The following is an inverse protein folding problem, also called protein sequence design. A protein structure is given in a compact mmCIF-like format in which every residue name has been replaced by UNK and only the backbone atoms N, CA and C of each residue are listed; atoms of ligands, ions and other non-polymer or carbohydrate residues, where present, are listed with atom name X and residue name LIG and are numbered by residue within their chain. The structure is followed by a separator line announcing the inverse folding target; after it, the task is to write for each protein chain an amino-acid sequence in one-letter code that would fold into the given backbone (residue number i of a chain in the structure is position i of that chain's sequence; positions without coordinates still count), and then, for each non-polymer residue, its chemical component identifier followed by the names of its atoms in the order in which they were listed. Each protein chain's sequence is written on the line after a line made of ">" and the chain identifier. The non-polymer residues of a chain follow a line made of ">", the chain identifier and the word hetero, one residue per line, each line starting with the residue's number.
data_IF_427357790670
#
_entry.id   IF_427357790670
#
_cell.length_a   1.000
_cell.length_b   1.000
_cell.length_c   1.000
_cell.angle_alpha   90.00
_cell.angle_beta   90.00
_cell.angle_gamma   90.00
#
_symmetry.space_group_name_H-M   'P 1'
#
loop_
_entity.id
_entity.type
_entity.pdbx_description
1 polymer ?
#
# COMPACT_ATOMS: atom_id res chain seq x y z
N UNK A 1 41.34 -15.99 -6.64
CA UNK A 1 40.22 -16.62 -5.95
C UNK A 1 40.45 -15.55 -4.47
N UNK A 2 41.79 -15.98 -3.72
CA UNK A 2 41.70 -15.45 -2.28
C UNK A 2 41.06 -13.59 -1.96
N UNK A 3 41.83 -12.91 -2.74
CA UNK A 3 41.59 -11.56 -2.53
C UNK A 3 40.16 -10.85 -3.11
N UNK A 4 39.18 -11.72 -3.46
CA UNK A 4 38.36 -10.95 -3.45
C UNK A 4 37.19 -11.79 -1.96
N UNK A 5 37.65 -12.50 -1.34
CA UNK A 5 36.54 -13.03 0.05
C UNK A 5 37.32 -11.97 1.09
N UNK A 6 38.44 -11.70 1.06
CA UNK A 6 39.25 -10.94 2.16
C UNK A 6 38.11 -9.15 2.06
N UNK A 7 38.12 -8.67 1.07
CA UNK A 7 37.28 -7.49 1.05
C UNK A 7 35.96 -7.11 1.20
N UNK A 8 34.83 -8.82 0.97
CA UNK A 8 33.82 -8.46 1.51
C UNK A 8 33.65 -8.67 2.95
N UNK A 9 34.55 -9.18 3.85
CA UNK A 9 34.93 -9.37 4.78
C UNK A 9 35.43 -7.92 5.55
N UNK A 10 36.02 -7.24 5.65
CA UNK A 10 36.25 -5.90 5.39
C UNK A 10 35.15 -5.23 5.48
N UNK A 11 34.22 -5.21 4.58
CA UNK A 11 33.17 -4.09 4.04
C UNK A 11 31.82 -4.78 5.75
N UNK A 12 31.90 -6.28 5.61
CA UNK A 12 30.72 -6.65 6.85
C UNK A 12 31.44 -6.27 8.00
N UNK A 13 32.56 -6.08 8.34
CA UNK A 13 33.27 -5.26 9.74
C UNK A 13 32.95 -4.21 9.71
N UNK A 14 33.14 -3.54 8.43
CA UNK A 14 33.13 -1.85 8.15
C UNK A 14 31.35 -1.27 8.59
N UNK A 15 30.22 -2.63 8.28
CA UNK A 15 28.98 -2.57 8.40
C UNK A 15 28.15 -2.71 9.76
N UNK A 16 29.72 -3.83 10.66
CA UNK A 16 29.01 -4.14 11.71
C UNK A 16 29.42 -3.00 13.29
N UNK A 17 30.87 -2.83 12.81
CA UNK A 17 31.28 -1.43 13.48
C UNK A 17 30.86 -0.56 13.18
N UNK A 18 29.69 0.20 12.13
CA UNK A 18 29.36 1.45 12.14
C UNK A 18 27.49 1.39 12.77
N UNK A 19 27.11 -0.12 12.63
CA UNK A 19 26.59 -0.07 13.69
C UNK A 19 26.25 -0.59 14.80
N UNK A 20 27.34 -0.88 15.18
CA UNK A 20 27.88 -1.31 16.30
C UNK A 20 28.27 0.39 17.65
N UNK A 21 29.07 1.63 16.43
CA UNK A 21 28.86 2.88 17.11
C UNK A 21 27.54 3.10 17.03
N UNK A 22 26.82 3.45 15.71
CA UNK A 22 25.41 3.80 16.08
C UNK A 22 24.56 3.58 17.16
N UNK A 23 24.50 2.00 17.49
CA UNK A 23 23.78 1.49 18.84
C UNK A 23 24.65 1.73 20.22
N UNK A 24 25.76 2.01 19.99
CA UNK A 24 26.07 2.55 21.19
C UNK A 24 26.08 4.12 21.60
N UNK A 25 26.38 4.88 20.54
CA UNK A 25 25.98 5.94 20.72
C UNK A 25 24.43 6.32 21.18
N UNK A 26 23.23 5.46 20.37
CA UNK A 26 21.86 5.59 21.13
C UNK A 26 21.81 4.87 22.33
N UNK A 27 22.36 4.45 22.82
CA UNK A 27 22.08 3.80 24.24
C UNK A 27 22.70 4.30 25.34
N UNK A 28 23.63 5.12 24.97
CA UNK A 28 24.49 6.41 25.69
C UNK A 28 23.41 7.85 26.46
N UNK A 29 23.23 8.29 24.95
CA UNK A 29 22.27 9.23 24.43
C UNK A 29 20.60 9.40 24.73
N UNK A 30 20.39 8.30 24.09
CA UNK A 30 18.62 8.25 24.13
C UNK A 30 18.61 6.81 24.87
N UNK A 31 18.60 6.92 25.97
CA UNK A 31 18.30 5.31 26.98
C UNK A 31 17.02 4.66 26.75
N UNK A 32 17.18 3.10 26.13
CA UNK A 32 15.84 2.68 26.01
C UNK A 32 14.86 2.54 27.84
N UNK A 33 14.34 3.55 27.30
CA UNK A 33 13.59 3.61 28.53
C UNK A 33 11.77 3.18 28.15
N UNK A 34 10.88 3.25 29.20
CA UNK A 34 9.80 2.68 29.25
C UNK A 34 8.85 3.08 28.22
N UNK A 35 9.22 4.80 27.46
CA UNK A 35 8.41 5.26 26.47
C UNK A 35 9.16 5.05 24.71
N UNK A 36 10.50 4.02 25.22
CA UNK A 36 10.86 3.30 23.70
C UNK A 36 10.27 2.28 23.58
N UNK A 37 9.72 1.35 24.87
CA UNK A 37 9.65 0.13 24.77
C UNK A 37 8.60 0.33 24.33
N UNK A 38 7.47 1.44 24.45
CA UNK A 38 5.93 1.41 24.47
C UNK A 38 5.81 1.69 23.08
N UNK A 39 6.55 2.72 22.50
CA UNK A 39 6.52 3.06 21.12
C UNK A 39 6.92 1.96 20.11
N UNK A 40 7.94 1.33 20.30
CA UNK A 40 8.19 -0.15 19.68
C UNK A 40 7.04 -0.91 19.35
N UNK A 41 6.22 -1.11 20.48
CA UNK A 41 5.30 -2.43 20.49
C UNK A 41 4.27 -1.48 19.88
N UNK A 42 4.00 0.10 20.02
CA UNK A 42 3.22 0.19 19.08
C UNK A 42 3.04 0.50 17.36
N UNK A 43 4.76 0.58 16.96
CA UNK A 43 4.75 0.17 15.84
C UNK A 43 5.30 -0.98 15.02
N UNK A 44 5.26 -1.63 15.97
CA UNK A 44 5.48 -3.51 15.75
C UNK A 44 3.34 -3.94 15.34
N UNK A 45 2.80 -2.92 16.30
CA UNK A 45 1.46 -3.35 16.18
C UNK A 45 0.81 -2.54 14.58
N UNK A 46 1.31 -1.58 14.12
CA UNK A 46 0.80 -1.11 13.34
C UNK A 46 1.41 -1.61 11.84
N UNK A 47 2.49 -2.14 12.22
CA UNK A 47 2.98 -3.04 10.46
C UNK A 47 1.99 -3.96 10.42
N UNK A 48 1.99 -5.47 11.55
CA UNK A 48 1.74 -6.41 11.36
C UNK A 48 0.24 -5.80 11.48
N UNK A 49 -1.07 -5.12 11.59
CA UNK A 49 -2.20 -4.40 11.20
C UNK A 49 -2.03 -4.66 9.92
N UNK A 50 -1.17 -3.76 9.16
CA UNK A 50 -1.06 -3.23 7.82
C UNK A 50 -1.11 -4.05 6.87
N UNK A 51 -0.12 -5.04 7.44
CA UNK A 51 0.16 -6.50 6.44
C UNK A 51 -0.80 -7.45 6.64
N UNK A 52 -1.71 -7.75 7.99
CA UNK A 52 -2.79 -8.39 7.86
C UNK A 52 -3.89 -7.70 7.02
N UNK A 53 -4.26 -6.31 6.70
CA UNK A 53 -4.94 -5.63 5.84
C UNK A 53 -4.66 -5.85 4.05
N UNK A 54 -3.57 -5.73 4.01
CA UNK A 54 -3.15 -6.19 2.52
C UNK A 54 -3.21 -7.30 2.30
N UNK A 55 -2.42 -8.08 3.05
CA UNK A 55 -2.88 -9.94 2.91
C UNK A 55 -4.24 -10.11 2.53
N UNK A 56 -5.50 -9.62 3.39
CA UNK A 56 -6.63 -9.95 3.30
C UNK A 56 -7.52 -9.37 2.05
N UNK A 57 -7.32 -8.02 2.07
CA UNK A 57 -7.06 -7.22 0.70
C UNK A 57 -6.99 -8.56 -0.88
N UNK A 58 -5.68 -8.72 -0.97
CA UNK A 58 -4.75 -9.44 -1.37
C UNK A 58 -5.87 -10.64 -2.08
N UNK A 59 -5.70 -11.62 -1.19
CA UNK A 59 -6.83 -12.82 -1.16
C UNK A 59 -8.27 -12.37 -1.74
N UNK A 60 -8.98 -11.32 -0.54
CA UNK A 60 -10.29 -11.13 -1.28
C UNK A 60 -10.48 -10.74 -2.74
N UNK A 61 -9.29 -10.11 -3.10
CA UNK A 61 -9.51 -9.34 -4.74
C UNK A 61 -9.35 -10.40 -5.42
N UNK A 62 -8.40 -11.80 -5.40
CA UNK A 62 -7.71 -13.24 -5.88
C UNK A 62 -9.10 -13.75 -5.80
N UNK A 63 -10.31 -13.93 -4.86
CA UNK A 63 -10.87 -14.41 -4.71
C UNK A 63 -12.47 -14.12 -5.84
N UNK A 64 -12.70 -12.71 -5.78
CA UNK A 64 -13.24 -11.86 -6.99
C UNK A 64 -12.73 -11.50 -7.92
N UNK A 65 -11.48 -11.76 -8.57
CA UNK A 65 -11.03 -12.05 -9.63
C UNK A 65 -11.30 -13.70 -10.66
N UNK A 66 -11.28 -14.74 -9.68
CA UNK A 66 -11.87 -15.32 -9.89
C UNK A 66 -13.32 -16.44 -10.26
N UNK A 67 -14.02 -15.61 -9.51
CA UNK A 67 -15.76 -15.33 -9.58
C UNK A 67 -15.88 -14.27 -10.88
N UNK A 68 -15.42 -13.34 -11.11
CA UNK A 68 -15.05 -12.46 -12.41
C UNK A 68 -14.69 -13.43 -13.53
N UNK A 69 -13.99 -14.18 -13.73
CA UNK A 69 -13.08 -15.55 -14.82
C UNK A 69 -12.45 -14.27 -15.11
N UNK A 70 -11.50 -13.11 -14.48
CA UNK A 70 -10.20 -12.53 -15.37
C UNK A 70 -8.92 -13.12 -14.89
N UNK A 71 -8.25 -13.28 -15.60
CA UNK A 71 -6.86 -13.20 -14.92
C UNK A 71 -6.44 -13.07 -13.98
N UNK A 72 -5.73 -13.72 -13.13
CA UNK A 72 -5.67 -13.80 -11.66
C UNK A 72 -4.29 -13.42 -11.33
N UNK A 73 -3.38 -13.43 -12.10
CA UNK A 73 -1.74 -13.74 -11.71
C UNK A 73 -1.28 -11.92 -12.44
N UNK A 74 -2.15 -11.40 -11.55
CA UNK A 74 -1.45 -9.30 -11.42
C UNK A 74 -2.37 -9.63 -9.76
N UNK A 75 -1.18 -9.42 -8.87
CA UNK A 75 -0.93 -9.59 -7.51
C UNK A 75 -1.71 -7.91 -6.66
N UNK A 76 -0.91 -6.83 -7.60
CA UNK A 76 -1.39 -5.72 -7.25
C UNK A 76 -3.05 -5.27 -7.79
N UNK A 77 -3.50 -6.18 -9.03
CA UNK A 77 -5.01 -5.50 -9.17
C UNK A 77 -5.63 -6.28 -8.54
N UNK A 78 -5.46 -7.94 -7.95
CA UNK A 78 -6.25 -8.00 -7.40
C UNK A 78 -6.36 -7.60 -5.64
N UNK A 79 -4.97 -7.06 -4.92
CA UNK A 79 -5.15 -6.05 -3.76
C UNK A 79 -5.76 -4.85 -4.11
N UNK A 80 -5.73 -4.36 -5.21
CA UNK A 80 -6.62 -3.26 -5.25
C UNK A 80 -8.23 -2.90 -5.49
N UNK A 81 -8.51 -4.19 -5.78
CA UNK A 81 -10.06 -4.70 -6.15
C UNK A 81 -10.51 -5.19 -4.48
N UNK A 82 -9.62 -6.05 -3.57
CA UNK A 82 -9.87 -6.18 -2.73
C UNK A 82 -9.91 -4.70 -1.58
N UNK A 83 -8.79 -4.06 -1.69
CA UNK A 83 -9.07 -2.99 -0.74
C UNK A 83 -10.02 -2.21 -1.09
N UNK A 84 -10.70 -1.68 -2.59
CA UNK A 84 -11.60 -0.61 -2.57
C UNK A 84 -12.74 -1.73 -2.31
N UNK A 85 -13.11 -3.07 -2.24
CA UNK A 85 -14.16 -3.39 -1.83
C UNK A 85 -14.19 -3.59 0.22
N UNK A 86 -13.35 -3.54 0.54
CA UNK A 86 -13.07 -3.77 2.32
C UNK A 86 -13.48 -2.53 2.49
N UNK A 87 -13.53 -1.55 1.55
CA UNK A 87 -13.74 0.28 2.17
C UNK A 87 -14.91 0.52 2.08
N UNK A 88 -15.66 -0.58 0.82
CA UNK A 88 -17.30 -0.36 1.21
C UNK A 88 -18.28 -1.08 2.02
N UNK A 89 -17.40 -2.38 2.28
CA UNK A 89 -17.81 -2.98 3.09
C UNK A 89 -17.87 -2.63 4.95
N UNK A 90 -16.43 -1.72 4.78
CA UNK A 90 -17.07 -1.13 6.07
C UNK A 90 -17.84 0.08 6.38
N UNK A 91 -17.56 0.53 4.94
CA UNK A 91 -18.40 1.83 4.77
C UNK A 91 -20.17 1.32 5.61
N UNK A 92 -20.31 0.25 4.58
CA UNK A 92 -22.17 -0.20 4.86
C UNK A 92 -22.23 -0.89 6.19
N UNK A 93 -21.41 -1.28 6.91
CA UNK A 93 -21.34 -2.00 8.61
C UNK A 93 -21.59 -0.81 8.93
N UNK A 94 -20.20 -0.11 8.78
CA UNK A 94 -20.73 1.22 9.57
C UNK A 94 -21.47 2.21 9.80
N UNK A 95 -22.56 2.16 8.51
CA UNK A 95 -23.94 2.71 8.40
C UNK A 95 -24.70 2.34 8.81
N UNK A 96 -25.01 1.03 8.51
CA UNK A 96 -26.19 -0.32 9.45
C UNK A 96 -26.00 -0.32 10.82
N UNK A 97 -24.68 -0.80 11.27
CA UNK A 97 -24.42 -1.61 12.84
C UNK A 97 -23.49 -0.44 13.39
N UNK A 98 -23.33 1.12 13.11
CA UNK A 98 -22.35 1.80 13.87
C UNK A 98 -20.85 1.32 14.01
N UNK A 99 -19.73 2.20 14.43
CA UNK A 99 -18.48 1.93 14.54
C UNK A 99 -18.08 1.42 15.56
N UNK A 100 -17.72 -0.02 15.89
CA UNK A 100 -16.76 -0.65 16.81
C UNK A 100 -15.80 -1.44 16.51
N UNK A 101 -14.96 -1.83 17.51
CA UNK A 101 -13.82 -2.35 17.32
C UNK A 101 -14.17 -4.08 17.30
N UNK A 102 -14.97 -4.23 17.75
CA UNK A 102 -15.17 -5.81 17.52
C UNK A 102 -16.02 -6.08 16.13
N UNK A 103 -16.66 -5.29 15.23
CA UNK A 103 -17.06 -5.79 13.84
C UNK A 103 -15.91 -5.59 13.04
N UNK A 104 -14.47 -4.75 13.60
CA UNK A 104 -13.75 -4.23 12.88
C UNK A 104 -12.99 -5.37 12.99
N UNK A 105 -12.25 -6.34 14.55
CA UNK A 105 -11.80 -7.55 14.32
C UNK A 105 -12.83 -8.53 13.52
N UNK A 106 -13.79 -8.54 13.97
CA UNK A 106 -15.13 -9.61 13.24
C UNK A 106 -14.54 -9.95 12.15
N UNK A 107 -14.57 -9.10 11.40
CA UNK A 107 -14.81 -9.10 9.94
C UNK A 107 -13.02 -9.85 9.06
N UNK A 108 -11.90 -9.39 10.00
CA UNK A 108 -10.74 -9.71 9.63
C UNK A 108 -10.57 -10.66 9.65
N UNK A 109 -11.37 -11.48 11.06
CA UNK A 109 -11.04 -12.85 11.54
C UNK A 109 -11.83 -13.43 10.28
N UNK A 110 -13.14 -13.66 9.71
CA UNK A 110 -14.26 -13.99 9.48
C UNK A 110 -13.49 -14.30 8.08
N UNK A 111 -12.95 -13.25 7.20
CA UNK A 111 -12.49 -13.12 6.51
C UNK A 111 -10.99 -13.81 6.16
N UNK A 112 -10.27 -13.96 6.99
CA UNK A 112 -9.22 -14.68 6.99
C UNK A 112 -9.48 -15.88 7.18
N UNK A 113 -10.29 -16.74 7.83
CA UNK A 113 -10.73 -17.65 7.84
C UNK A 113 -11.14 -18.43 6.40
N UNK A 114 -12.18 -17.55 5.96
CA UNK A 114 -12.96 -17.67 4.78
C UNK A 114 -11.98 -17.43 3.66
N UNK A 115 -11.02 -16.62 3.17
CA UNK A 115 -10.37 -16.67 2.23
C UNK A 115 -9.26 -17.34 2.40
N UNK A 116 -8.53 -18.23 3.35
CA UNK A 116 -7.28 -18.44 3.81
C UNK A 116 -6.83 -19.25 2.63
N UNK A 117 -7.02 -19.95 1.52
CA UNK A 117 -6.42 -20.53 0.30
C UNK A 117 -6.35 -19.22 -0.40
N UNK A 118 -6.96 -18.50 -0.78
CA UNK A 118 -6.66 -17.30 -1.65
C UNK A 118 -5.58 -16.46 -0.87
N UNK A 119 -6.04 -16.31 0.19
CA UNK A 119 -4.59 -15.51 0.90
C UNK A 119 -2.90 -16.54 0.45
N UNK A 120 -3.41 -17.10 0.90
CA UNK A 120 -1.83 -18.22 0.72
C UNK A 120 -1.58 -18.12 -0.95
N UNK A 121 -2.29 -18.05 -1.57
CA UNK A 121 -1.64 -18.13 -3.37
C UNK A 121 -1.87 -16.57 -3.71
N UNK A 122 -2.41 -16.11 -3.05
CA UNK A 122 -1.64 -14.39 -3.59
C UNK A 122 -0.44 -14.39 -2.75
N UNK A 123 -0.33 -14.65 -1.58
CA UNK A 123 1.35 -14.46 -1.16
C UNK A 123 2.77 -14.82 -1.77
N UNK A 124 2.35 -16.45 -2.29
CA UNK A 124 3.34 -17.07 -3.22
C UNK A 124 3.01 -16.08 -3.89
N UNK A 125 2.08 -16.18 -5.23
CA UNK A 125 2.15 -15.54 -6.14
C UNK A 125 3.34 -14.26 -6.61
N UNK A 126 3.16 -13.15 -5.11
CA UNK A 126 3.32 -11.89 -5.54
C UNK A 126 5.26 -12.48 -4.88
N UNK A 127 5.39 -13.62 -3.72
CA UNK A 127 6.83 -14.05 -3.63
C UNK A 127 7.67 -14.32 -4.63
N UNK A 128 6.80 -15.34 -5.27
CA UNK A 128 7.70 -16.03 -7.17
C UNK A 128 7.48 -15.29 -8.03
N UNK A 129 6.99 -13.71 -8.34
CA UNK A 129 7.19 -12.78 -9.31
C UNK A 129 8.27 -11.62 -9.08
N UNK A 130 8.12 -11.37 -7.66
CA UNK A 130 9.28 -10.44 -7.61
C UNK A 130 10.85 -11.61 -7.22
N UNK A 131 10.46 -12.20 -6.85
CA UNK A 131 11.93 -13.56 -7.23
C UNK A 131 12.42 -13.75 -8.24
N UNK A 132 11.20 -13.86 -9.44
CA UNK A 132 11.73 -13.76 -10.52
C UNK A 132 12.82 -12.34 -11.39
N UNK A 133 11.97 -11.61 -11.11
CA UNK A 133 12.54 -10.21 -11.38
C UNK A 133 13.98 -10.32 -10.66
N UNK A 134 13.73 -10.66 -9.35
CA UNK A 134 15.51 -10.55 -8.65
C UNK A 134 16.57 -11.06 -9.37
N UNK A 135 15.77 -12.65 -9.41
CA UNK A 135 17.27 -12.82 -10.39
C UNK A 135 17.30 -12.65 -11.88
N UNK A 136 16.23 -12.08 -12.34
CA UNK A 136 16.80 -11.82 -13.70
C UNK A 136 17.06 -10.77 -14.16
N UNK A 137 17.43 -9.46 -12.82
CA UNK A 137 17.87 -8.12 -12.46
C UNK A 137 19.72 -8.46 -12.52
N UNK A 138 19.94 -7.97 -13.41
CA UNK A 138 21.35 -7.21 -13.66
C UNK A 138 22.32 -6.52 -12.47
N UNK A 139 23.62 -6.20 -12.66
CA UNK A 139 24.28 -5.52 -11.46
C UNK A 139 23.60 -4.29 -11.80
N UNK A 140 23.56 -3.48 -12.73
CA UNK A 140 22.61 -2.01 -12.71
C UNK A 140 21.42 -2.12 -12.10
N UNK A 141 20.39 -3.20 -12.53
CA UNK A 141 19.30 -3.57 -11.64
C UNK A 141 19.28 -3.34 -10.36
N UNK A 142 20.28 -4.41 -9.40
CA UNK A 142 20.37 -4.44 -8.43
C UNK A 142 21.21 -3.48 -7.25
N UNK A 143 22.13 -2.83 -7.92
CA UNK A 143 22.27 -0.90 -7.56
C UNK A 143 20.82 0.20 -7.29
N UNK A 144 20.40 0.23 -8.63
CA UNK A 144 18.78 0.65 -8.61
C UNK A 144 17.87 0.40 -7.52
N UNK A 145 17.95 -0.95 -7.50
CA UNK A 145 17.08 -1.33 -6.48
C UNK A 145 17.28 -1.53 -4.66
N UNK A 146 18.94 -0.97 -4.84
CA UNK A 146 19.45 -0.60 -3.91
C UNK A 146 18.81 0.80 -3.16
N UNK A 147 18.91 1.79 -4.26
CA UNK A 147 18.72 3.08 -4.28
C UNK A 147 17.35 3.07 -3.85
N UNK A 148 16.21 2.04 -4.47
CA UNK A 148 14.63 2.11 -4.13
C UNK A 148 14.37 2.18 -2.73
N UNK A 149 15.62 0.75 -2.26
CA UNK A 149 15.23 0.19 -1.05
C UNK A 149 15.34 1.02 0.49
N UNK A 150 16.46 2.08 0.04
CA UNK A 150 17.31 2.90 1.26
C UNK A 150 15.80 3.94 1.14
N UNK A 151 15.71 4.82 -0.24
CA UNK A 151 13.98 5.46 -0.13
C UNK A 151 13.42 5.32 0.72
N UNK A 152 12.76 3.74 0.43
CA UNK A 152 11.64 2.89 0.83
C UNK A 152 12.05 2.67 2.60
N UNK A 153 13.10 2.64 2.96
CA UNK A 153 13.12 2.25 4.51
C UNK A 153 13.72 3.60 4.98
N UNK A 154 13.88 5.09 4.69
CA UNK A 154 13.63 5.95 5.31
C UNK A 154 12.78 6.43 5.22
N UNK A 155 11.58 6.51 4.23
CA UNK A 155 9.87 6.75 4.36
C UNK A 155 9.35 6.06 5.31
N UNK A 156 9.54 4.68 5.42
CA UNK A 156 9.08 4.19 6.28
C UNK A 156 9.45 4.73 7.79
N UNK A 157 10.78 4.39 8.35
CA UNK A 157 10.88 5.29 9.78
C UNK A 157 10.07 6.30 9.39
N UNK A 158 9.88 7.19 8.90
CA UNK A 158 9.09 8.47 9.10
C UNK A 158 7.23 8.03 8.87
N UNK A 159 7.22 7.33 8.12
CA UNK A 159 6.13 6.61 8.27
C UNK A 159 5.60 5.95 9.45
N UNK A 160 6.17 5.84 10.32
CA UNK A 160 6.21 5.04 11.87
C UNK A 160 6.13 6.17 12.67
N UNK A 161 6.27 7.50 12.44
CA UNK A 161 5.99 8.53 13.36
C UNK A 161 4.81 9.01 13.28
N UNK A 162 4.27 9.83 14.10
CA UNK A 162 3.05 10.76 13.96
C UNK A 162 2.78 11.56 12.94
N UNK A 163 1.80 11.81 12.19
CA UNK A 163 1.32 12.22 10.94
C UNK A 163 1.74 13.76 11.71
N UNK A 164 2.28 14.47 11.02
CA UNK A 164 2.25 16.14 10.80
C UNK A 164 1.57 16.95 9.57
N UNK A 165 1.72 16.08 8.80
CA UNK A 165 1.14 16.90 7.40
C UNK A 165 -0.31 17.47 7.28
N UNK A 166 -0.15 18.84 6.84
CA UNK A 166 -1.66 19.29 6.72
C UNK A 166 -3.16 18.74 6.23
N UNK A 167 -2.84 17.87 4.66
CA UNK A 167 -4.28 17.65 4.76
C UNK A 167 -4.52 15.92 5.28
N UNK A 168 -3.50 15.66 5.81
CA UNK A 168 -3.56 14.27 7.07
C UNK A 168 -4.42 14.83 8.07
N UNK A 169 -4.14 16.08 8.86
CA UNK A 169 -4.72 16.16 9.96
C UNK A 169 -5.79 17.57 9.64
N UNK A 170 -5.79 17.53 8.51
CA UNK A 170 -7.39 18.18 8.38
C UNK A 170 -8.30 17.67 8.07
N UNK A 171 -8.42 16.78 6.80
CA UNK A 171 -9.50 15.81 6.51
C UNK A 171 -9.07 14.30 6.63
N UNK A 172 -7.93 13.88 5.90
CA UNK A 172 -7.88 12.75 5.98
C UNK A 172 -7.92 11.81 6.86
N UNK A 173 -7.24 12.20 8.27
CA UNK A 173 -7.52 11.62 9.19
C UNK A 173 -8.33 12.07 9.93
N UNK A 174 -8.65 13.49 10.20
CA UNK A 174 -9.25 14.27 10.96
C UNK A 174 -11.01 13.56 10.62
N UNK A 175 -11.33 13.27 9.30
CA UNK A 175 -12.78 12.68 9.45
C UNK A 175 -12.80 11.56 10.07
N UNK A 176 -11.98 10.25 9.86
CA UNK A 176 -11.79 9.17 10.70
C UNK A 176 -11.97 9.07 11.85
N UNK A 177 -11.56 10.05 13.00
CA UNK A 177 -11.16 10.01 14.01
C UNK A 177 -12.92 10.53 14.51
N UNK A 178 -13.00 11.53 13.75
CA UNK A 178 -14.55 12.00 14.35
C UNK A 178 -15.57 10.77 13.95
N UNK A 179 -15.72 10.19 12.78
CA UNK A 179 -16.45 8.90 12.68
C UNK A 179 -16.43 7.53 13.86
N UNK A 180 -15.21 7.31 14.06
CA UNK A 180 -14.48 6.74 15.57
C UNK A 180 -14.74 7.30 16.80
N UNK A 181 -14.89 8.78 17.23
CA UNK A 181 -15.42 9.16 18.26
C UNK A 181 -16.87 9.13 18.28
N UNK A 182 -17.87 9.36 17.42
CA UNK A 182 -18.76 9.32 17.27
C UNK A 182 -19.85 7.75 16.93
N UNK A 183 -18.87 6.69 17.00
CA UNK A 183 -19.23 5.73 16.66
C UNK A 183 -20.34 5.23 15.63
N UNK A 184 -19.99 6.16 14.52
CA UNK A 184 -21.04 6.18 13.28
C UNK A 184 -20.54 7.20 12.36
N UNK A 185 -20.94 7.29 11.42
CA UNK A 185 -20.63 8.24 10.21
C UNK A 185 -21.45 9.24 9.95
N UNK A 186 -21.29 10.63 10.13
CA UNK A 186 -22.16 11.82 10.38
C UNK A 186 -21.48 12.60 9.67
N UNK A 187 -22.75 13.93 8.90
CA UNK A 187 -22.83 15.10 8.52
C UNK A 187 -21.37 16.16 9.56
N UNK A 188 -20.43 16.65 9.05
CA UNK A 188 -19.65 17.33 9.35
C UNK A 188 -19.42 18.86 9.27
N UNK A 189 -20.69 19.44 9.27
CA UNK A 189 -20.93 20.86 8.49
C UNK A 189 -19.45 21.94 9.00
N UNK A 190 -18.63 21.88 9.85
CA UNK A 190 -17.60 22.29 10.24
C UNK A 190 -16.33 21.99 9.18
N UNK A 191 -16.49 20.95 8.42
CA UNK A 191 -15.45 20.60 7.93
C UNK A 191 -15.60 20.51 6.31
N UNK A 192 -15.30 21.58 5.56
CA UNK A 192 -15.49 21.31 3.96
C UNK A 192 -15.43 20.38 3.36
N UNK A 193 -13.99 19.82 3.97
CA UNK A 193 -13.67 18.33 2.83
C UNK A 193 -14.87 17.18 3.30
N UNK A 194 -15.85 17.24 4.22
CA UNK A 194 -16.23 16.16 3.98
C UNK A 194 -17.25 15.64 3.14
N UNK A 195 -17.71 16.66 1.83
CA UNK A 195 -18.05 16.07 0.76
C UNK A 195 -17.30 15.94 -0.67
N UNK A 196 -15.96 15.33 -0.07
CA UNK A 196 -14.90 15.11 -0.49
C UNK A 196 -15.07 13.16 -0.83
N UNK A 197 -14.90 12.50 -1.73
CA UNK A 197 -14.98 10.86 -1.99
C UNK A 197 -13.71 10.74 -0.59
N UNK A 198 -14.46 9.59 0.19
CA UNK A 198 -14.22 8.59 1.23
C UNK A 198 -13.59 7.54 0.99
N UNK A 199 -13.30 6.78 -0.19
CA UNK A 199 -13.13 5.34 0.18
C UNK A 199 -11.46 5.13 0.55
N UNK A 200 -10.64 5.68 0.63
CA UNK A 200 -9.30 5.70 1.08
C UNK A 200 -9.49 6.28 2.79
N UNK A 201 -10.25 7.37 2.85
CA UNK A 201 -10.68 7.81 4.29
C UNK A 201 -12.12 6.18 5.41
N UNK A 202 -12.28 5.64 4.57
CA UNK A 202 -12.90 4.62 4.90
C UNK A 202 -11.91 3.47 5.49
N UNK A 203 -10.75 2.87 4.99
CA UNK A 203 -9.78 2.64 4.81
C UNK A 203 -9.20 2.74 6.01
N UNK A 204 -9.11 4.07 6.59
CA UNK A 204 -8.33 4.84 7.33
C UNK A 204 -9.14 4.62 8.34
N UNK A 205 -10.42 4.85 8.58
CA UNK A 205 -11.38 4.43 9.57
C UNK A 205 -11.34 3.38 10.02
N UNK A 206 -11.27 2.49 9.53
CA UNK A 206 -10.88 0.89 9.59
C UNK A 206 -9.89 0.72 10.48
N UNK A 207 -8.67 1.00 10.21
CA UNK A 207 -7.10 1.21 9.95
C UNK A 207 -6.91 1.47 11.16
N UNK A 208 -7.28 2.58 11.82
CA UNK A 208 -7.43 3.97 12.95
C UNK A 208 -8.23 3.20 14.20
N UNK A 209 -9.58 2.62 13.91
CA UNK A 209 -10.24 2.00 14.67
C UNK A 209 -9.39 0.89 15.49
N UNK A 210 -8.35 -0.16 14.74
CA UNK A 210 -8.04 -1.42 15.43
C UNK A 210 -6.38 -0.59 16.05
N UNK A 211 -5.56 0.16 15.28
CA UNK A 211 -4.40 0.52 15.79
C UNK A 211 -4.58 2.24 16.21
N UNK A 212 -4.93 3.07 16.41
CA UNK A 212 -4.81 4.21 16.24
C UNK A 212 -4.49 5.28 15.31
N UNK A 213 -4.37 6.24 15.70
CA UNK A 213 -4.83 7.26 14.41
C UNK A 213 -2.73 7.72 13.58
N UNK A 214 -2.31 6.83 14.67
CA UNK A 214 -0.26 7.15 14.47
C UNK A 214 -0.03 6.27 13.17
N UNK A 215 -1.13 5.04 13.42
CA UNK A 215 -1.22 3.74 12.50
C UNK A 215 -1.44 4.08 11.02
N UNK A 216 -2.00 4.98 10.41
CA UNK A 216 -2.67 5.39 9.40
C UNK A 216 -1.67 5.63 8.05
N UNK A 217 -0.48 6.48 8.54
CA UNK A 217 0.55 6.51 7.54
C UNK A 217 1.30 5.43 7.24
N UNK A 218 1.38 4.71 8.40
CA UNK A 218 2.07 3.08 8.03
C UNK A 218 1.15 2.35 7.49
N UNK A 219 0.70 2.46 7.14
CA UNK A 219 -1.23 1.37 6.33
C UNK A 219 -0.95 2.38 5.07
N UNK A 220 -1.07 3.88 4.62
CA UNK A 220 -0.68 4.43 3.62
C UNK A 220 0.66 4.01 2.85
N UNK A 221 1.85 4.05 3.68
CA UNK A 221 3.37 3.78 3.25
C UNK A 221 3.17 1.99 2.59
N UNK A 222 2.75 1.18 3.22
CA UNK A 222 2.54 0.08 2.53
C UNK A 222 1.68 -0.52 1.69
N UNK A 223 0.89 0.51 1.09
CA UNK A 223 -0.12 0.41 -0.46
C UNK A 223 0.55 1.10 -0.89
N UNK A 224 1.52 2.56 -0.99
CA UNK A 224 2.79 2.92 -1.86
C UNK A 224 3.53 1.86 -2.38
N UNK A 225 3.90 1.57 -0.71
CA UNK A 225 4.95 0.25 -1.33
C UNK A 225 4.53 -0.91 -2.66
N UNK A 226 3.45 -1.17 -2.61
CA UNK A 226 2.65 -2.09 -3.19
C UNK A 226 2.29 -1.89 -4.30
N UNK A 227 2.06 -0.35 -4.24
CA UNK A 227 1.43 0.27 -5.44
C UNK A 227 3.44 -0.21 -6.57
N UNK A 228 3.96 0.89 -5.75
CA UNK A 228 5.90 0.29 -6.70
C UNK A 228 5.86 -0.98 -6.65
N UNK A 229 5.47 -1.63 -5.93
CA UNK A 229 5.89 -3.84 -6.43
C UNK A 229 5.18 -3.62 -7.45
N UNK A 230 3.54 -3.21 -7.92
CA UNK A 230 2.58 -3.50 -9.03
C UNK A 230 3.19 -2.70 -10.18
N UNK A 231 3.77 -1.63 -9.90
CA UNK A 231 4.80 -0.87 -10.94
C UNK A 231 5.53 -1.57 -11.90
N UNK A 232 6.93 -2.08 -10.80
CA UNK A 232 7.85 -2.69 -11.10
C UNK A 232 7.68 -3.95 -11.85
N UNK A 233 6.36 -5.10 -11.15
CA UNK A 233 6.03 -6.28 -12.05
C UNK A 233 5.70 -6.01 -13.17
N UNK A 234 4.98 -4.78 -13.52
CA UNK A 234 4.04 -4.56 -14.82
C UNK A 234 5.39 -3.83 -15.89
N UNK A 235 6.25 -2.93 -15.14
CA UNK A 235 6.99 -2.77 -16.63
C UNK A 235 8.17 -3.99 -16.89
N UNK A 236 8.09 -4.60 -15.43
CA UNK A 236 9.32 -6.04 -15.66
C UNK A 236 9.08 -6.59 -16.82
N UNK A 237 7.45 -6.90 -16.62
CA UNK A 237 6.81 -7.64 -17.17
C UNK A 237 6.40 -7.28 -18.97
N UNK A 238 6.45 -6.67 -19.15
CA UNK A 238 6.47 -5.32 -20.05
C UNK A 238 7.73 -5.66 -21.41
N UNK A 239 8.39 -5.09 -20.60
CA UNK A 239 9.81 -4.75 -21.31
C UNK A 239 10.93 -5.62 -20.59
N UNK A 240 11.77 -5.25 -19.22
CA UNK A 240 12.55 -6.48 -18.82
C UNK A 240 12.49 -5.54 -17.31
N UNK A 241 13.52 -6.66 -16.64
CA UNK A 241 13.68 -6.39 -14.88
C UNK A 241 14.57 -4.67 -14.48
N UNK A 242 15.48 -4.40 -15.65
CA UNK A 242 16.13 -3.40 -15.21
C UNK A 242 14.99 -1.91 -15.70
N UNK A 243 14.05 -2.34 -17.08
CA UNK A 243 13.47 -1.18 -17.53
C UNK A 243 12.07 -1.11 -16.12
N UNK A 244 11.88 -1.96 -15.04
CA UNK A 244 10.82 -1.94 -14.13
C UNK A 244 11.70 -1.55 -12.79
N UNK A 245 13.19 -1.35 -12.53
CA UNK A 245 13.80 -0.73 -11.39
C UNK A 245 13.82 0.56 -11.89
N UNK A 246 13.85 0.79 -12.91
CA UNK A 246 14.03 2.21 -13.36
C UNK A 246 12.94 3.00 -13.41
N UNK A 247 11.99 2.62 -13.51
CA UNK A 247 10.45 3.07 -13.65
C UNK A 247 10.70 3.74 -12.13
N UNK A 248 10.29 2.80 -11.34
CA UNK A 248 10.61 2.33 -9.36
C UNK A 248 11.30 3.76 -9.05
N UNK A 249 12.74 3.68 -9.86
CA UNK A 249 13.56 4.87 -9.47
C UNK A 249 13.27 6.38 -9.70
N UNK A 250 13.09 6.44 -10.63
CA UNK A 250 12.30 7.19 -11.11
C UNK A 250 11.17 8.18 -11.12
N UNK A 251 9.87 7.62 -10.33
CA UNK A 251 9.14 7.85 -9.19
C UNK A 251 9.69 8.20 -7.65
N UNK A 252 10.65 7.72 -7.27
CA UNK A 252 10.94 7.87 -5.96
C UNK A 252 12.23 9.02 -5.90
N UNK A 253 12.94 9.16 -7.20
CA UNK A 253 13.75 10.27 -7.15
C UNK A 253 13.11 11.70 -7.33
N UNK A 254 11.56 11.69 -7.27
CA UNK A 254 11.18 12.70 -6.68
C UNK A 254 10.64 13.13 -5.65
N UNK A 255 11.13 14.25 -4.48
CA UNK A 255 11.00 14.68 -3.53
C UNK A 255 9.72 14.43 -3.13
N UNK A 256 8.72 15.17 -3.87
CA UNK A 256 7.13 15.21 -3.22
C UNK A 256 6.58 13.65 -2.88
N UNK A 257 7.05 13.10 -4.65
CA UNK A 257 6.24 11.79 -4.55
C UNK A 257 6.89 10.49 -3.08
N UNK A 258 8.08 10.64 -3.08
CA UNK A 258 8.86 9.62 -2.43
C UNK A 258 8.76 10.18 -0.71
N UNK A 259 8.46 11.39 -0.41
CA UNK A 259 8.14 12.00 0.72
C UNK A 259 6.47 11.78 1.03
N UNK A 260 5.72 11.57 0.07
CA UNK A 260 4.27 11.43 0.32
C UNK A 260 3.66 9.96 0.76
N UNK A 261 4.93 9.09 0.64
CA UNK A 261 4.48 7.56 1.41
C UNK A 261 4.30 7.90 3.09
N UNK A 262 4.92 8.64 3.23
CA UNK A 262 5.28 8.83 4.96
C UNK A 262 4.08 10.09 5.53
N UNK A 263 3.11 10.31 4.45
CA UNK A 263 2.16 11.22 5.21
C UNK A 263 1.00 11.13 5.08
N UNK A 264 -0.16 9.81 5.31
CA UNK A 264 -1.30 9.14 5.68
C UNK A 264 -2.08 10.11 4.35
N UNK A 265 -1.68 10.42 3.15
CA UNK A 265 -2.44 11.26 2.26
C UNK A 265 -2.84 9.86 1.39
N UNK A 266 -4.52 10.15 0.82
CA UNK A 266 -4.70 9.00 0.13
C UNK A 266 -3.97 8.88 -1.62
N UNK A 267 -3.37 9.65 -1.55
CA UNK A 267 -2.97 10.14 -3.38
C UNK A 267 -2.40 8.43 -3.66
N UNK A 268 -1.94 7.42 -2.50
CA UNK A 268 -1.07 5.84 -3.08
C UNK A 268 -2.27 5.08 -2.88
N UNK A 269 -3.29 5.31 -2.70
CA UNK A 269 -4.81 4.26 -2.71
C UNK A 269 -5.01 4.51 -4.20
N UNK A 270 -5.55 6.44 -4.43
CA UNK A 270 -5.50 6.78 -5.75
C UNK A 270 -4.94 6.17 -6.97
N UNK A 271 -3.31 5.90 -6.54
CA UNK A 271 -2.45 5.91 -7.64
C UNK A 271 -2.47 3.80 -7.87
N UNK A 272 -2.61 3.27 -6.82
CA UNK A 272 -2.95 1.70 -7.02
C UNK A 272 -4.15 1.68 -7.40
N UNK A 273 -5.04 2.53 -7.52
CA UNK A 273 -6.51 2.15 -8.50
C UNK A 273 -6.02 2.35 -9.89
N UNK A 274 -5.84 3.54 -10.07
CA UNK A 274 -5.02 4.22 -11.19
C UNK A 274 -4.30 3.51 -11.75
N UNK A 275 -3.08 2.47 -11.55
CA UNK A 275 -2.46 1.78 -11.89
C UNK A 275 -3.00 0.30 -12.48
N UNK A 276 -3.91 -0.09 -11.55
CA UNK A 276 -4.94 -1.52 -11.41
C UNK A 276 -5.58 -1.27 -12.74
N UNK A 277 -5.88 -0.18 -13.21
CA UNK A 277 -7.00 0.58 -14.04
C UNK A 277 -6.25 0.20 -15.55
N UNK A 278 -5.10 0.97 -15.69
CA UNK A 278 -3.93 1.12 -16.81
C UNK A 278 -3.37 -0.68 -17.30
N UNK A 279 -3.39 -1.59 -15.77
CA UNK A 279 -3.07 -2.71 -16.41
C UNK A 279 -3.83 -3.80 -16.86
N UNK A 280 -5.09 -3.16 -16.24
CA UNK A 280 -6.83 -3.30 -17.12
C UNK A 280 -6.79 -3.78 -18.18
N UNK A 281 -6.53 -2.33 -18.93
CA UNK A 281 -6.22 -1.49 -20.39
C UNK A 281 -5.34 -1.76 -20.80
N UNK A 282 -4.42 -2.32 -20.28
CA UNK A 282 -3.15 -3.00 -21.42
C UNK A 282 -3.36 -4.38 -21.79
N UNK A 283 -4.16 -5.79 -20.63
CA UNK A 283 -4.77 -6.56 -21.29
C UNK A 283 -5.70 -6.65 -21.88
N UNK A 284 -7.08 -5.83 -21.81
CA UNK A 284 -7.85 -5.20 -22.40
C UNK A 284 -7.79 -5.41 -24.33
N UNK A 285 -6.52 -4.41 -24.22
CA UNK A 285 -5.46 -4.24 -25.59
C UNK A 285 -5.09 -5.58 -25.86
N UNK A 286 -4.28 -6.56 -25.12
CA UNK A 286 -4.22 -7.05 -25.72
C UNK A 286 -5.30 -8.86 -26.03
N UNK A 287 -6.05 -8.89 -25.15
CA UNK A 287 -7.53 -9.62 -25.31
C UNK A 287 -8.63 -9.10 -24.71
N UNK A 288 -9.40 -8.15 -26.13
CA UNK A 288 -10.94 -7.68 -25.71
C UNK A 288 -11.32 -8.94 -24.70
N UNK A 289 -12.22 -8.37 -23.69
CA UNK A 289 -13.14 -9.40 -23.05
C UNK A 289 -14.43 -8.32 -22.07
N UNK A 290 -15.36 -8.58 -21.92
CA UNK A 290 -16.42 -7.89 -20.90
C UNK A 290 -16.10 -8.06 -20.24
N UNK A 291 -15.11 -8.86 -19.19
CA UNK A 291 -14.90 -9.46 -17.56
C UNK A 291 -14.15 -7.98 -17.18
N UNK A 292 -13.12 -7.64 -18.41
CA UNK A 292 -11.82 -6.92 -18.16
C UNK A 292 -12.30 -5.34 -18.11
N UNK A 293 -13.57 -5.58 -19.08
CA UNK A 293 -14.16 -3.97 -18.71
C UNK A 293 -15.00 -3.78 -17.91
N UNK A 294 -15.57 -4.58 -17.40
CA UNK A 294 -16.04 -4.33 -15.82
C UNK A 294 -15.21 -4.70 -14.89
N UNK A 295 -14.20 -5.09 -14.63
CA UNK A 295 -12.94 -4.62 -13.46
C UNK A 295 -12.46 -3.36 -13.45
N UNK A 296 -12.32 -2.80 -15.25
CA UNK A 296 -11.82 -1.58 -15.20
C UNK A 296 -12.43 -0.42 -14.38
N UNK A 297 -13.76 -0.74 -15.13
CA UNK A 297 -15.05 0.28 -14.85
C UNK A 297 -14.78 0.22 -13.06
N UNK A 298 -15.13 -0.79 -12.18
CA UNK A 298 -15.12 -1.19 -10.82
C UNK A 298 -13.73 -0.28 -10.27
N UNK A 299 -12.47 -0.39 -10.67
CA UNK A 299 -11.41 0.18 -9.99
C UNK A 299 -11.34 1.58 -10.54
N UNK A 300 -11.90 1.73 -11.75
CA UNK A 300 -12.12 2.87 -12.12
C UNK A 300 -13.09 4.27 -11.18
N UNK A 301 -14.13 3.42 -10.87
CA UNK A 301 -14.87 3.90 -9.91
C UNK A 301 -14.52 4.13 -8.05
N UNK A 302 -13.26 2.92 -7.68
CA UNK A 302 -13.12 2.91 -6.60
C UNK A 302 -11.23 4.32 -6.71
N UNK A 303 -11.00 4.55 -7.88
CA UNK A 303 -10.19 5.50 -8.35
C UNK A 303 -10.97 6.79 -7.90
N UNK A 304 -11.95 7.23 -8.68
CA UNK A 304 -12.74 8.35 -8.69
C UNK A 304 -13.14 8.53 -6.85
N UNK A 305 -13.92 7.78 -6.54
CA UNK A 305 -14.25 7.42 -4.88
C UNK A 305 -13.14 7.90 -3.88
N UNK A 306 -11.55 7.79 -4.25
CA UNK A 306 -10.71 7.85 -3.50
C UNK A 306 -10.38 9.72 -3.74
N UNK A 307 -10.35 10.09 -4.92
CA UNK A 307 -10.11 11.13 -5.41
C UNK A 307 -10.46 12.21 -6.88
N UNK A 308 -11.36 12.70 -6.77
CA UNK A 308 -11.52 13.34 -8.35
C UNK A 308 -10.78 14.09 -9.28
N UNK A 309 -9.45 14.03 -8.40
CA UNK A 309 -8.42 14.31 -9.74
C UNK A 309 -8.07 12.61 -10.50
N UNK A 310 -8.82 11.53 -9.98
CA UNK A 310 -8.13 10.45 -10.95
C UNK A 310 -9.25 10.40 -12.28
N UNK A 311 -10.49 11.50 -11.95
CA UNK A 311 -11.48 11.31 -13.17
C UNK A 311 -9.98 11.54 -14.80
N UNK A 312 -8.88 12.54 -14.73
CA UNK A 312 -8.16 12.40 -15.94
C UNK A 312 -7.52 10.33 -16.36
N UNK A 313 -7.59 9.69 -15.44
CA UNK A 313 -7.31 8.22 -15.75
C UNK A 313 -8.44 7.96 -16.11
N UNK A 314 -9.25 7.84 -16.21
CA UNK A 314 -10.85 7.24 -16.08
C UNK A 314 -11.05 8.03 -17.81
N UNK A 315 -10.85 9.34 -17.71
CA UNK A 315 -11.30 9.87 -19.34
C UNK A 315 -10.29 9.37 -20.24
N UNK A 316 -9.06 9.40 -20.52
CA UNK A 316 -7.50 8.98 -21.05
C UNK A 316 -7.96 7.36 -21.42
N UNK A 317 -9.09 6.39 -20.14
CA UNK A 317 -9.55 5.64 -20.37
C UNK A 317 -9.79 4.80 -21.24
N UNK A 318 -10.97 5.86 -21.18
CA UNK A 318 -12.10 6.09 -22.28
C UNK A 318 -11.89 6.14 -23.96
N UNK A 319 -10.82 7.22 -23.42
CA UNK A 319 -10.49 7.58 -24.73
C UNK A 319 -9.61 6.85 -25.56
N UNK A 320 -8.79 5.74 -24.70
CA UNK A 320 -8.11 4.52 -25.33
C UNK A 320 -9.09 3.43 -26.17
N UNK A 321 -9.89 3.55 -25.46
CA UNK A 321 -10.82 2.42 -25.62
C UNK A 321 -11.75 2.68 -26.67
N UNK A 322 -12.02 4.03 -26.87
CA UNK A 322 -13.22 4.50 -28.53
C UNK A 322 -12.29 4.51 -29.38
N UNK A 323 -11.24 4.57 -29.30
CA UNK A 323 -9.75 4.82 -30.54
C UNK A 323 -8.97 3.75 -31.34
#
# INVERSE_FOLDING_TARGET
>A
MKRFESRNWLIILSLIGFLLIVCLYYVIHKPFDRGFIYQLNCNLKYLFTSIVMVILAGGLGKCLLGILKVDQNRPVVSMALGLGCLSLVFLMIAWIFGISVWWGWGILVALFIGLFRNIHAWVLEIACVNQDIWHGSETLGKIIAGFCLLILLVTLIIALAPPVKFDALVYHLALPRNYINAQRINYLPENTFWGMPQVGEMLYTWFMLLGGTDSAACFGWLTGFMTLVGLLQFVAKKFDPLMGWIAVAALLSGYTLAASLSWAYIDWFTMLFGLSVLIGLDQWMEKPNTQTVILMGVLAGFCLGSKYTAGVIVIATIMVMIW
#
